data_IF_015668733856
#
_entry.id   IF_015668733856
#
_cell.length_a   1.000
_cell.length_b   1.000
_cell.length_c   1.000
_cell.angle_alpha   90.00
_cell.angle_beta   90.00
_cell.angle_gamma   90.00
#
_symmetry.space_group_name_H-M   'P 1'
#
loop_
_entity.id
_entity.type
_entity.pdbx_description
1 polymer ?
#
# COMPACT_ATOMS: atom_id res chain seq x y z
N UNK A 1 -16.06 9.24 6.78
CA UNK A 1 -15.11 8.16 7.31
C UNK A 1 -14.06 7.87 7.79
N UNK A 2 -14.08 7.50 8.62
CA UNK A 2 -12.35 6.66 9.21
C UNK A 2 -12.89 5.45 9.70
N UNK A 3 -11.89 4.54 9.39
CA UNK A 3 -11.87 3.09 10.25
C UNK A 3 -10.60 3.79 11.33
N UNK A 4 -11.79 3.10 12.77
CA UNK A 4 -10.30 3.21 14.30
C UNK A 4 -10.24 2.27 14.70
N UNK A 5 -11.03 1.10 13.82
CA UNK A 5 -10.29 -0.43 14.56
C UNK A 5 -10.33 -1.64 14.01
N UNK A 6 -9.97 -2.44 13.72
CA UNK A 6 -10.16 -3.49 13.17
C UNK A 6 -9.81 -4.97 13.81
N UNK A 7 -10.63 -5.61 13.83
CA UNK A 7 -10.06 -6.90 14.53
C UNK A 7 -11.09 -8.40 13.69
N UNK A 8 -9.61 -9.23 13.53
CA UNK A 8 -9.60 -10.33 12.80
C UNK A 8 -9.92 -11.33 13.76
N UNK A 9 -10.34 -12.75 13.40
CA UNK A 9 -10.63 -14.05 14.04
C UNK A 9 -10.24 -14.97 13.06
N UNK A 10 -9.37 -15.56 12.84
CA UNK A 10 -9.59 -16.99 11.81
C UNK A 10 -9.54 -16.53 10.77
N UNK A 11 -9.18 -15.40 9.85
CA UNK A 11 -9.41 -14.91 9.07
C UNK A 11 -8.41 -15.45 7.81
N UNK A 12 -8.35 -16.35 6.54
CA UNK A 12 -7.21 -16.65 6.03
C UNK A 12 -6.34 -17.14 7.06
N UNK A 13 -5.38 -16.79 6.29
CA UNK A 13 -4.08 -17.22 7.55
C UNK A 13 -3.68 -15.82 9.01
N UNK A 14 -4.80 -15.48 9.15
CA UNK A 14 -4.90 -14.78 10.10
C UNK A 14 -5.60 -15.32 11.35
N UNK A 15 -4.80 -15.64 12.51
CA UNK A 15 -5.49 -16.02 13.92
C UNK A 15 -6.22 -15.02 14.66
N UNK A 16 -5.70 -14.03 15.05
CA UNK A 16 -6.08 -12.86 15.70
C UNK A 16 -5.49 -11.91 15.93
N UNK A 17 -6.06 -10.72 14.43
CA UNK A 17 -5.16 -9.60 14.56
C UNK A 17 -6.02 -8.11 14.94
N UNK A 18 -5.42 -7.36 15.88
CA UNK A 18 -5.89 -6.87 16.25
C UNK A 18 -5.30 -5.50 15.38
N UNK A 19 -5.83 -4.39 14.58
CA UNK A 19 -5.04 -2.87 13.92
C UNK A 19 -5.74 -1.95 14.66
N UNK A 20 -5.30 -1.15 15.71
CA UNK A 20 -5.91 0.19 15.65
C UNK A 20 -5.49 1.45 14.84
N UNK A 21 -6.48 1.97 14.14
CA UNK A 21 -6.20 3.74 13.36
C UNK A 21 -5.67 4.96 13.79
N UNK A 22 -6.00 4.83 15.06
CA UNK A 22 -5.90 5.70 16.15
C UNK A 22 -4.39 6.33 16.07
N UNK A 23 -4.13 7.29 16.11
CA UNK A 23 -3.14 7.93 15.96
C UNK A 23 -2.86 8.54 17.69
N UNK A 24 -4.02 9.59 18.45
CA UNK A 24 -3.87 9.99 19.45
C UNK A 24 -5.64 9.56 19.81
N UNK A 25 -6.17 9.23 21.17
CA UNK A 25 -7.72 9.50 21.33
C UNK A 25 -8.42 10.19 20.59
N UNK A 26 -8.06 11.57 19.63
CA UNK A 26 -9.22 11.96 19.21
C UNK A 26 -8.62 12.22 17.48
N UNK A 27 -7.73 11.59 17.23
CA UNK A 27 -6.94 11.61 16.02
C UNK A 27 -6.63 10.13 15.06
N UNK A 28 -6.98 10.15 14.23
CA UNK A 28 -6.88 9.16 13.10
C UNK A 28 -5.59 9.01 12.70
N UNK A 29 -4.63 8.07 11.96
CA UNK A 29 -3.71 8.17 11.52
C UNK A 29 -4.02 8.19 10.18
N UNK A 30 -3.25 9.34 9.05
CA UNK A 30 -3.68 9.28 7.54
C UNK A 30 -3.07 8.04 6.76
N UNK A 31 -1.89 7.22 7.51
CA UNK A 31 -1.15 6.43 6.83
C UNK A 31 -1.24 5.58 7.81
N UNK A 32 -1.55 4.26 7.29
CA UNK A 32 -1.13 2.64 7.34
C UNK A 32 -0.28 2.34 6.73
N UNK A 33 0.74 1.80 6.77
CA UNK A 33 1.65 0.65 5.85
C UNK A 33 2.10 -0.48 6.71
N UNK A 34 1.91 -1.92 6.00
CA UNK A 34 2.20 -3.25 6.43
C UNK A 34 2.91 -3.84 5.57
N UNK A 35 3.98 -3.88 6.14
CA UNK A 35 5.34 -4.98 5.59
C UNK A 35 4.51 -5.92 6.34
N UNK A 36 5.78 -7.18 5.22
CA UNK A 36 5.68 -7.97 5.79
C UNK A 36 6.20 -9.40 4.50
N UNK A 37 6.24 -10.71 5.28
CA UNK A 37 6.54 -11.35 4.11
C UNK A 37 5.73 -11.79 2.76
N UNK A 38 6.06 -12.82 1.95
CA UNK A 38 4.76 -13.20 1.16
C UNK A 38 3.93 -14.16 1.69
N UNK A 39 2.73 -14.44 1.57
CA UNK A 39 1.86 -15.05 2.44
C UNK A 39 1.71 -15.09 4.18
N UNK A 40 1.77 -14.01 4.57
CA UNK A 40 1.55 -13.19 5.45
C UNK A 40 -0.05 -12.92 5.69
N UNK A 41 -0.48 -12.62 4.94
CA UNK A 41 -1.78 -11.80 4.87
C UNK A 41 -1.70 -10.41 4.75
N UNK A 42 -1.67 -9.73 4.36
CA UNK A 42 -1.16 -8.28 3.44
C UNK A 42 -2.28 -8.18 2.59
N UNK A 43 -2.88 -9.00 1.93
CA UNK A 43 -3.61 -8.13 0.81
C UNK A 43 -4.79 -9.02 1.74
N UNK A 44 -4.89 -9.50 2.69
CA UNK A 44 -6.44 -10.21 3.60
C UNK A 44 -6.78 -8.91 4.59
N UNK A 45 -5.60 -8.64 5.22
CA UNK A 45 -6.29 -7.14 5.80
C UNK A 45 -6.93 -6.17 5.21
N UNK A 46 -6.41 -5.67 3.55
CA UNK A 46 -6.98 -5.15 2.90
C UNK A 46 -8.78 -5.14 2.77
N UNK A 47 -8.45 -6.90 2.05
CA UNK A 47 -10.06 -7.33 2.00
C UNK A 47 -10.58 -7.44 2.94
N UNK A 48 -9.98 -8.11 4.04
CA UNK A 48 -11.16 -7.67 5.43
C UNK A 48 -11.97 -6.55 5.25
N UNK A 49 -10.85 -5.22 5.56
CA UNK A 49 -12.07 -3.96 5.52
C UNK A 49 -12.64 -3.34 4.72
N UNK A 50 -12.35 -3.80 3.25
CA UNK A 50 -13.29 -3.88 1.89
C UNK A 50 -14.82 -4.42 2.25
N UNK A 51 -14.40 -5.64 2.68
CA UNK A 51 -15.76 -6.64 3.02
C UNK A 51 -16.61 -5.54 3.90
N UNK A 52 -16.34 -5.08 4.90
CA UNK A 52 -16.75 -4.65 6.20
C UNK A 52 -17.33 -2.82 5.83
N UNK A 53 -16.72 -2.67 5.16
CA UNK A 53 -17.25 -1.12 4.66
C UNK A 53 -17.85 -1.11 3.03
N UNK A 54 -18.01 -1.86 2.64
CA UNK A 54 -18.85 -2.21 1.12
C UNK A 54 -20.18 -2.90 1.26
N UNK A 55 -21.08 -2.85 1.95
CA UNK A 55 -22.47 -2.72 1.95
C UNK A 55 -22.70 -4.46 1.89
N UNK A 56 -24.03 -4.98 1.91
CA UNK A 56 -24.35 -6.24 2.08
C UNK A 56 -24.67 -6.45 0.17
N UNK A 57 -25.23 -5.72 -0.13
CA UNK A 57 -25.20 -6.04 -2.16
C UNK A 57 -23.68 -6.34 -2.74
N UNK A 58 -22.73 -5.61 -2.17
CA UNK A 58 -21.52 -5.80 -2.50
C UNK A 58 -20.83 -6.99 -2.39
N UNK A 59 -21.47 -7.88 -1.00
CA UNK A 59 -20.68 -8.97 -0.41
C UNK A 59 -20.78 -10.01 -1.56
N UNK A 60 -22.08 -9.95 -2.24
CA UNK A 60 -22.51 -11.20 -3.16
C UNK A 60 -21.43 -11.31 -4.37
N UNK A 61 -20.94 -9.82 -5.17
CA UNK A 61 -19.78 -10.06 -5.87
C UNK A 61 -18.36 -10.43 -5.74
N UNK A 62 -17.93 -9.90 -4.03
CA UNK A 62 -16.95 -10.29 -3.49
C UNK A 62 -16.22 -11.28 -2.37
N UNK A 63 -17.31 -11.88 -2.48
CA UNK A 63 -16.96 -13.47 -1.78
C UNK A 63 -16.55 -14.22 -1.81
N UNK A 64 -17.28 -15.03 -3.22
CA UNK A 64 -16.96 -15.89 -4.11
C UNK A 64 -16.96 -17.42 -3.25
N UNK A 65 -15.75 -17.91 -3.32
CA UNK A 65 -16.27 -19.21 -2.24
C UNK A 65 -16.12 -18.74 -1.01
N UNK A 66 -17.08 -18.70 -0.02
CA UNK A 66 -16.98 -18.02 1.10
C UNK A 66 -16.29 -18.82 2.51
N UNK A 67 -15.90 -20.22 2.26
CA UNK A 67 -15.41 -21.18 2.79
C UNK A 67 -13.85 -21.21 3.11
N UNK A 68 -13.00 -20.15 1.83
CA UNK A 68 -12.02 -19.56 1.40
C UNK A 68 -11.59 -18.54 2.32
N UNK A 69 -12.71 -18.21 3.42
CA UNK A 69 -12.34 -16.75 4.05
C UNK A 69 -12.06 -17.41 4.78
N UNK A 70 -12.32 -18.66 5.99
CA UNK A 70 -11.74 -18.99 6.66
C UNK A 70 -10.59 -19.86 7.15
N UNK A 71 -10.27 -19.92 7.98
CA UNK A 71 -8.89 -20.19 8.26
C UNK A 71 -9.03 -21.72 8.33
N UNK A 72 -7.68 -22.75 7.55
CA UNK A 72 -7.62 -24.37 7.32
C UNK A 72 -7.86 -24.37 9.01
N UNK A 73 -8.73 -25.88 9.23
CA UNK A 73 -9.20 -25.99 9.96
C UNK A 73 -10.04 -25.59 11.37
N UNK A 74 -10.47 -24.44 11.25
CA UNK A 74 -11.44 -23.68 12.09
C UNK A 74 -12.58 -23.56 11.20
N UNK A 75 -13.88 -23.77 12.02
CA UNK A 75 -15.69 -23.78 11.89
C UNK A 75 -15.86 -22.49 11.59
N UNK A 76 -15.44 -21.31 11.66
CA UNK A 76 -15.45 -20.29 11.29
C UNK A 76 -14.57 -19.45 11.32
N UNK A 77 -14.70 -17.67 10.66
CA UNK A 77 -14.48 -16.77 10.92
C UNK A 77 -14.78 -15.27 11.42
N UNK A 78 -14.18 -14.25 12.15
CA UNK A 78 -14.72 -13.04 11.92
C UNK A 78 -14.18 -11.95 11.56
N UNK A 79 -15.22 -10.64 11.10
CA UNK A 79 -14.15 -9.32 10.70
C UNK A 79 -15.33 -8.68 11.90
N UNK A 80 -14.37 -7.73 12.63
CA UNK A 80 -15.15 -6.56 13.15
C UNK A 80 -14.25 -5.26 12.64
N UNK A 81 -14.89 -4.03 13.12
CA UNK A 81 -14.92 -2.94 12.09
C UNK A 81 -15.44 -1.72 13.09
N UNK A 82 -14.72 -0.51 13.52
CA UNK A 82 -14.76 0.47 14.52
C UNK A 82 -14.84 1.38 13.00
N UNK A 83 -16.12 1.91 12.89
CA UNK A 83 -15.94 3.62 12.08
C UNK A 83 -16.60 4.54 12.66
N UNK A 84 -16.01 5.82 12.15
CA UNK A 84 -16.64 7.13 12.90
C UNK A 84 -16.44 7.99 11.82
N UNK A 85 -17.59 8.58 11.67
CA UNK A 85 -17.76 10.26 10.68
C UNK A 85 -17.19 11.15 11.26
N UNK A 86 -17.13 12.23 10.40
CA UNK A 86 -16.50 13.15 11.25
C UNK A 86 -17.29 14.34 12.23
N UNK A 87 -18.38 13.79 12.52
CA UNK A 87 -19.58 13.94 13.03
C UNK A 87 -19.56 13.38 14.48
N UNK A 88 -18.68 12.51 14.94
CA UNK A 88 -18.31 11.86 15.76
C UNK A 88 -19.51 10.49 16.17
N UNK A 89 -20.11 10.42 14.98
CA UNK A 89 -21.23 9.27 14.78
C UNK A 89 -20.28 7.41 14.69
N UNK A 90 -20.27 6.86 15.56
CA UNK A 90 -19.81 5.71 15.25
C UNK A 90 -20.59 4.35 15.14
N UNK A 91 -19.98 3.69 14.30
CA UNK A 91 -20.88 2.56 14.02
C UNK A 91 -19.86 1.46 14.04
N UNK A 92 -20.50 0.02 14.99
CA UNK A 92 -19.42 -1.38 15.21
C UNK A 92 -19.64 -2.16 13.84
N UNK A 93 -19.17 -2.59 13.08
CA UNK A 93 -19.39 -3.76 11.72
C UNK A 93 -18.88 -5.07 12.63
N UNK A 94 -19.55 -5.59 12.45
CA UNK A 94 -19.05 -7.72 12.55
C UNK A 94 -19.69 -8.05 11.36
N UNK A 95 -18.60 -9.14 10.79
CA UNK A 95 -18.91 -10.25 10.12
C UNK A 95 -18.80 -11.32 9.93
N UNK A 96 -19.56 -12.45 10.30
CA UNK A 96 -18.94 -13.86 10.68
C UNK A 96 -19.57 -14.59 9.14
N UNK A 97 -18.46 -15.85 9.31
CA UNK A 97 -18.46 -16.63 8.14
C UNK A 97 -18.53 -18.12 8.73
N UNK A 98 -19.36 -19.14 8.76
CA UNK A 98 -19.24 -20.19 9.21
C UNK A 98 -18.75 -21.56 7.85
N UNK A 99 -18.12 -22.64 8.25
CA UNK A 99 -18.05 -23.60 7.24
C UNK A 99 -19.14 -23.77 6.71
N UNK A 100 -19.33 -23.87 5.23
CA UNK A 100 -20.82 -24.47 4.48
C UNK A 100 -21.47 -23.74 4.34
N UNK A 101 -21.93 -21.90 4.85
CA UNK A 101 -22.79 -21.10 4.74
C UNK A 101 -22.61 -20.64 3.78
N UNK A 102 -23.43 -20.78 2.79
CA UNK A 102 -23.69 -19.82 1.33
C UNK A 102 -24.35 -18.17 1.83
N UNK A 103 -24.30 -17.67 0.62
CA UNK A 103 -24.19 -16.21 0.66
C UNK A 103 -25.74 -15.96 1.37
N UNK A 104 -26.81 -16.17 0.93
CA UNK A 104 -28.11 -15.64 1.43
C UNK A 104 -28.24 -16.44 3.79
N UNK A 105 -27.19 -17.07 3.69
CA UNK A 105 -26.75 -17.32 5.05
C UNK A 105 -26.42 -16.59 5.80
N UNK A 106 -25.58 -16.31 5.08
CA UNK A 106 -23.75 -15.02 5.86
C UNK A 106 -25.00 -14.06 5.78
N UNK A 107 -25.22 -13.53 4.71
CA UNK A 107 -26.39 -12.35 4.90
C UNK A 107 -27.49 -11.78 6.09
N UNK A 108 -28.10 -13.53 6.28
CA UNK A 108 -29.04 -13.47 7.38
C UNK A 108 -28.44 -13.51 8.39
N UNK A 109 -27.38 -14.43 8.86
CA UNK A 109 -26.85 -13.92 10.22
C UNK A 109 -25.84 -12.96 10.57
N UNK A 110 -25.66 -12.15 9.65
CA UNK A 110 -24.78 -10.63 9.91
C UNK A 110 -26.15 -9.61 9.84
N UNK A 111 -27.09 -9.77 9.73
CA UNK A 111 -28.03 -8.96 9.06
C UNK A 111 -28.26 -7.48 9.69
N UNK A 112 -28.19 -7.89 11.31
CA UNK A 112 -28.07 -6.46 12.19
C UNK A 112 -27.20 -5.45 11.93
N UNK A 113 -26.05 -6.11 11.35
CA UNK A 113 -24.50 -5.45 11.62
C UNK A 113 -24.45 -4.12 9.63
N UNK A 114 -25.22 -5.55 8.73
CA UNK A 114 -24.85 -5.58 7.30
C UNK A 114 -26.32 -4.12 7.54
N UNK A 115 -27.22 -4.00 7.70
CA UNK A 115 -28.28 -3.27 8.12
C UNK A 115 -27.45 -2.07 8.63
N UNK A 116 -26.31 -1.80 9.72
CA UNK A 116 -25.89 -0.37 9.99
C UNK A 116 -25.30 0.09 8.82
N UNK A 117 -24.48 -0.70 7.95
CA UNK A 117 -23.53 0.04 7.15
C UNK A 117 -24.50 0.38 5.86
N UNK A 118 -25.39 -0.44 5.55
CA UNK A 118 -26.37 -0.12 4.27
C UNK A 118 -27.28 1.01 4.45
N UNK A 119 -27.98 0.86 5.83
CA UNK A 119 -28.64 2.43 6.16
C UNK A 119 -27.23 3.52 6.16
N UNK A 120 -26.14 3.33 6.37
CA UNK A 120 -25.32 4.54 6.25
C UNK A 120 -24.92 4.79 5.04
N UNK A 121 -25.08 3.89 3.63
CA UNK A 121 -24.68 3.91 2.59
C UNK A 121 -25.85 4.62 1.83
N UNK A 122 -26.91 4.14 2.13
CA UNK A 122 -28.44 4.73 1.48
C UNK A 122 -28.52 6.24 1.72
N UNK A 123 -28.52 6.52 2.94
CA UNK A 123 -28.85 8.19 3.36
C UNK A 123 -27.30 8.65 3.34
N UNK A 124 -25.90 7.99 3.47
CA UNK A 124 -24.95 8.90 3.22
C UNK A 124 -23.69 8.80 2.54
N UNK A 125 -24.07 8.18 1.63
CA UNK A 125 -23.19 7.62 0.87
C UNK A 125 -21.36 7.98 0.51
N UNK A 126 -21.98 9.34 -0.06
CA UNK A 126 -20.67 10.25 0.21
C UNK A 126 -19.53 9.64 1.61
N UNK A 127 -19.92 9.66 2.47
CA UNK A 127 -19.24 9.70 3.93
C UNK A 127 -18.99 8.25 4.31
N UNK A 128 -19.22 7.27 3.27
CA UNK A 128 -18.58 6.40 3.62
C UNK A 128 -18.03 5.39 1.89
N UNK A 129 -17.44 6.98 1.83
CA UNK A 129 -16.72 6.51 0.10
C UNK A 129 -15.22 5.53 0.80
N UNK A 130 -15.28 4.51 -0.23
CA UNK A 130 -14.14 3.60 0.18
C UNK A 130 -13.33 2.77 -1.64
N UNK A 131 -12.22 3.00 -1.69
CA UNK A 131 -11.90 3.03 -3.02
C UNK A 131 -10.78 1.93 -2.53
N UNK A 132 -10.31 0.40 -3.33
CA UNK A 132 -9.45 -0.18 -3.05
C UNK A 132 -9.08 -0.26 -4.93
N UNK A 133 -7.40 -0.75 -4.62
CA UNK A 133 -7.06 -1.78 -5.57
C UNK A 133 -5.89 -2.25 -5.22
N UNK A 134 -5.96 -3.87 -6.47
CA UNK A 134 -5.07 -5.02 -5.87
C UNK A 134 -3.48 -4.18 -6.44
N UNK A 135 -2.63 -5.62 -6.58
CA UNK A 135 -1.24 -5.44 -7.14
C UNK A 135 -1.43 -5.44 -8.55
N UNK A 136 -2.50 -5.92 -9.50
CA UNK A 136 -3.12 -5.98 -10.47
C UNK A 136 -3.90 -4.32 -11.18
N UNK A 137 -2.86 -3.82 -11.34
CA UNK A 137 -3.39 -2.33 -11.91
C UNK A 137 -3.68 -2.47 -13.43
N UNK A 138 -4.32 -3.07 -13.65
CA UNK A 138 -4.49 -3.01 -15.87
C UNK A 138 -5.22 -2.02 -16.17
N UNK A 139 -4.56 -1.18 -17.32
CA UNK A 139 -5.42 -0.13 -18.12
C UNK A 139 -6.37 -1.27 -18.78
N UNK A 140 -7.53 -0.79 -18.91
CA UNK A 140 -8.34 -1.28 -19.86
C UNK A 140 -8.25 -0.56 -21.55
N UNK A 141 -8.15 -1.75 -21.92
CA UNK A 141 -8.32 -1.65 -23.64
C UNK A 141 -9.19 -0.97 -24.79
N UNK A 142 -10.57 -1.62 -23.35
CA UNK A 142 -11.59 -1.13 -24.30
C UNK A 142 -12.37 0.10 -24.23
N UNK A 143 -12.49 0.76 -25.50
CA UNK A 143 -12.79 1.80 -26.02
C UNK A 143 -14.15 2.07 -25.49
N UNK A 144 -14.85 2.94 -25.31
CA UNK A 144 -16.25 3.33 -24.86
C UNK A 144 -17.52 2.13 -24.07
N UNK A 145 -17.22 0.88 -24.54
CA UNK A 145 -18.52 0.42 -24.21
C UNK A 145 -19.08 -0.20 -22.99
N UNK A 146 -18.46 -0.17 -21.85
CA UNK A 146 -18.49 -0.52 -20.96
C UNK A 146 -18.54 0.68 -19.58
N UNK A 147 -18.33 1.99 -20.10
CA UNK A 147 -18.24 3.03 -18.91
C UNK A 147 -19.50 3.22 -18.19
N UNK A 148 -20.81 2.98 -19.18
CA UNK A 148 -22.01 3.26 -18.36
C UNK A 148 -22.28 2.14 -17.26
N UNK A 149 -21.84 1.14 -17.35
CA UNK A 149 -22.65 0.01 -16.64
C UNK A 149 -21.38 -0.10 -15.28
N UNK A 150 -20.19 0.44 -15.57
CA UNK A 150 -19.84 0.44 -14.17
C UNK A 150 -20.06 1.92 -13.18
N UNK A 151 -21.34 2.17 -13.53
CA UNK A 151 -21.66 3.34 -12.84
C UNK A 151 -22.17 2.87 -11.46
N UNK A 152 -22.62 2.11 -11.39
CA UNK A 152 -24.05 1.67 -10.17
C UNK A 152 -23.32 0.96 -9.20
N UNK A 153 -22.30 0.34 -8.78
CA UNK A 153 -21.80 -0.46 -7.89
C UNK A 153 -20.86 -0.36 -7.00
N UNK A 154 -21.17 -0.15 -5.35
CA UNK A 154 -19.98 0.26 -4.49
C UNK A 154 -19.13 -1.43 -4.44
N UNK A 155 -19.18 -2.64 -4.94
CA UNK A 155 -18.38 -3.41 -5.38
C UNK A 155 -17.44 -3.22 -6.30
N UNK A 156 -17.65 -2.08 -7.14
CA UNK A 156 -16.97 -2.02 -8.50
C UNK A 156 -15.76 -1.27 -8.16
N UNK A 157 -15.87 -0.12 -6.82
CA UNK A 157 -14.75 0.44 -6.10
C UNK A 157 -13.72 0.10 -5.58
N UNK A 158 -14.21 -1.55 -5.14
CA UNK A 158 -13.01 -2.68 -4.18
C UNK A 158 -12.72 -3.86 -5.01
N UNK A 159 -13.48 -4.10 -6.15
CA UNK A 159 -12.89 -5.40 -6.91
C UNK A 159 -11.66 -5.77 -7.72
N UNK A 160 -11.43 -4.47 -8.11
CA UNK A 160 -9.96 -4.87 -7.77
C UNK A 160 -8.81 -4.96 -7.49
N UNK A 161 -9.16 -4.99 -6.14
CA UNK A 161 -8.53 -5.73 -4.91
C UNK A 161 -8.97 -7.23 -4.69
N UNK A 162 -10.20 -7.67 -5.30
CA UNK A 162 -10.51 -9.02 -5.43
C UNK A 162 -10.32 -9.83 -6.20
N UNK A 163 -9.99 -9.27 -7.43
CA UNK A 163 -10.18 -9.83 -8.78
C UNK A 163 -9.23 -9.35 -9.55
N UNK A 164 -7.43 -10.43 -9.67
CA UNK A 164 -6.43 -9.59 -10.34
C UNK A 164 -6.84 -9.59 -12.33
N UNK A 165 -7.87 -10.20 -12.13
CA UNK A 165 -8.53 -10.00 -14.01
C UNK A 165 -9.11 -8.91 -14.13
N UNK A 166 -9.61 -7.94 -13.06
CA UNK A 166 -10.52 -7.21 -12.84
C UNK A 166 -9.61 -5.52 -13.70
N UNK A 167 -10.03 -5.12 -14.96
CA UNK A 167 -9.19 -4.09 -15.30
C UNK A 167 -10.11 -2.55 -14.58
N UNK A 168 -9.24 -1.61 -14.53
CA UNK A 168 -9.77 -0.05 -13.75
C UNK A 168 -10.20 0.36 -15.16
N UNK A 169 -11.08 1.70 -14.48
CA UNK A 169 -11.71 2.44 -15.74
C UNK A 169 -10.47 2.90 -16.79
N UNK A 170 -10.86 3.00 -18.17
CA UNK A 170 -10.26 3.25 -19.04
C UNK A 170 -9.68 4.96 -18.92
N UNK A 171 -8.45 5.58 -18.33
CA UNK A 171 -8.19 6.67 -18.31
C UNK A 171 -8.58 7.85 -19.60
N UNK A 172 -8.13 7.32 -21.07
CA UNK A 172 -8.54 8.28 -22.06
C UNK A 172 -10.04 8.07 -22.38
N UNK A 173 -10.98 7.59 -22.15
CA UNK A 173 -12.34 7.22 -22.15
C UNK A 173 -12.65 8.40 -21.46
N UNK A 174 -12.82 8.20 -20.03
CA UNK A 174 -13.15 9.42 -19.08
C UNK A 174 -12.53 10.56 -19.57
N UNK A 175 -11.29 11.26 -19.63
CA UNK A 175 -10.93 12.13 -20.02
C UNK A 175 -11.42 12.17 -21.16
N UNK A 176 -11.89 12.20 -22.55
CA UNK A 176 -12.35 12.48 -22.92
C UNK A 176 -13.73 12.66 -23.02
N UNK A 177 -14.75 12.12 -22.55
CA UNK A 177 -15.77 12.43 -21.69
C UNK A 177 -15.89 13.84 -20.99
N UNK A 178 -15.34 14.02 -20.37
CA UNK A 178 -14.68 15.45 -19.20
C UNK A 178 -14.46 16.04 -20.16
N UNK A 179 -14.32 16.25 -21.34
CA UNK A 179 -13.81 16.97 -21.86
C UNK A 179 -15.13 17.74 -22.67
N UNK A 180 -15.69 16.33 -23.37
CA UNK A 180 -17.00 16.98 -23.89
C UNK A 180 -17.97 17.33 -22.68
N UNK A 181 -18.28 17.39 -21.69
CA UNK A 181 -19.11 16.73 -20.58
C UNK A 181 -18.75 18.63 -19.68
N UNK A 182 -17.13 18.69 -19.67
CA UNK A 182 -17.47 20.05 -18.74
C UNK A 182 -15.98 20.90 -19.61
N UNK A 183 -15.67 20.27 -20.68
CA UNK A 183 -14.86 21.26 -21.41
C UNK A 183 -13.99 21.77 -20.84
N UNK A 184 -13.31 22.67 -20.97
CA UNK A 184 -11.78 22.99 -20.07
C UNK A 184 -11.87 23.17 -18.59
N UNK A 185 -12.47 23.16 -17.73
CA UNK A 185 -12.46 23.41 -16.20
C UNK A 185 -12.30 22.21 -16.28
N UNK A 186 -13.18 21.14 -16.59
CA UNK A 186 -12.77 19.66 -16.30
C UNK A 186 -11.31 18.87 -16.64
N UNK A 187 -10.94 19.40 -17.69
CA UNK A 187 -9.77 18.92 -18.42
C UNK A 187 -8.59 19.99 -17.32
N UNK A 188 -8.85 20.73 -17.45
CA UNK A 188 -7.71 21.55 -16.14
C UNK A 188 -7.40 20.82 -14.42
N UNK A 189 -8.68 20.14 -13.89
CA UNK A 189 -8.31 19.40 -12.87
C UNK A 189 -8.03 18.11 -13.25
N UNK A 190 -7.56 18.05 -14.36
CA UNK A 190 -7.39 16.22 -14.30
C UNK A 190 -5.91 16.70 -15.07
N UNK A 191 -5.47 17.51 -15.77
CA UNK A 191 -4.15 18.18 -15.91
C UNK A 191 -3.17 18.80 -14.50
N UNK A 192 -4.00 18.90 -13.54
CA UNK A 192 -3.38 18.98 -12.47
C UNK A 192 -2.70 17.96 -11.77
N UNK A 193 -4.04 17.15 -11.89
CA UNK A 193 -3.84 15.95 -11.00
C UNK A 193 -2.52 15.29 -11.69
N UNK A 194 -2.87 15.27 -12.74
CA UNK A 194 -1.87 14.29 -13.75
C UNK A 194 -0.85 14.51 -13.52
N UNK A 195 -0.13 15.86 -13.74
CA UNK A 195 1.12 16.25 -13.53
C UNK A 195 1.73 16.09 -12.58
N UNK A 196 1.46 16.25 -10.73
CA UNK A 196 1.49 16.20 -9.91
C UNK A 196 1.69 14.44 -9.62
N UNK A 197 0.92 13.79 -10.07
CA UNK A 197 1.44 12.31 -10.32
C UNK A 197 2.05 11.60 -11.15
N UNK A 198 2.68 12.27 -12.00
CA UNK A 198 3.36 11.40 -13.30
C UNK A 198 4.54 12.42 -13.30
N UNK A 199 5.19 12.27 -12.73
CA UNK A 199 6.19 13.70 -12.78
C UNK A 199 7.81 13.15 -13.89
N UNK A 200 7.47 14.74 -14.26
CA UNK A 200 8.34 14.45 -15.63
C UNK A 200 7.74 13.86 -17.16
N UNK A 201 6.32 13.95 -17.08
CA UNK A 201 5.80 13.61 -18.45
C UNK A 201 4.36 14.89 -18.13
N UNK A 202 4.19 15.41 -18.83
CA UNK A 202 2.67 16.45 -18.67
C UNK A 202 1.45 16.00 -19.79
N UNK A 203 0.43 16.45 -19.47
CA UNK A 203 -0.71 16.00 -20.19
C UNK A 203 -0.82 16.82 -21.54
N UNK A 204 -0.36 16.85 -22.66
CA UNK A 204 -0.05 17.90 -23.94
C UNK A 204 -1.71 17.75 -24.04
N UNK A 205 -2.60 17.01 -24.76
CA UNK A 205 -3.88 17.17 -25.76
C UNK A 205 -4.74 16.41 -25.93
N UNK A 206 -5.59 16.17 -25.93
CA UNK A 206 -6.49 15.16 -26.70
C UNK A 206 -6.70 15.20 -28.44
N UNK A 207 -6.38 14.00 -28.72
CA UNK A 207 -6.58 13.52 -30.40
C UNK A 207 -8.08 13.06 -30.63
N UNK A 208 -9.31 14.08 -30.65
CA UNK A 208 -10.21 13.11 -30.80
C UNK A 208 -10.50 12.54 -32.45
N UNK A 209 -9.79 12.62 -32.87
CA UNK A 209 -9.81 11.44 -34.43
C UNK A 209 -9.54 10.06 -33.86
N UNK A 210 -8.55 9.86 -33.07
CA UNK A 210 -7.34 8.95 -33.15
C UNK A 210 -8.24 8.68 -31.85
N UNK A 211 -8.81 9.13 -30.51
CA UNK A 211 -9.31 8.87 -29.32
C UNK A 211 -8.16 8.60 -28.26
N UNK A 212 -7.45 9.51 -28.13
CA UNK A 212 -6.15 9.13 -27.55
C UNK A 212 -5.63 10.36 -27.14
N UNK A 213 -5.21 10.06 -25.50
CA UNK A 213 -4.95 11.11 -24.50
C UNK A 213 -3.10 11.10 -25.03
N UNK A 214 -2.67 12.14 -25.02
CA UNK A 214 -1.54 13.04 -25.68
C UNK A 214 -0.35 13.10 -24.47
N UNK A 215 0.90 12.58 -23.97
CA UNK A 215 1.45 13.54 -23.18
C UNK A 215 2.81 13.82 -23.67
N UNK A 216 3.50 14.96 -23.21
CA UNK A 216 4.84 15.26 -23.39
C UNK A 216 5.78 14.71 -22.36
N UNK A 217 6.50 14.13 -23.02
CA UNK A 217 7.92 13.81 -22.28
C UNK A 217 9.14 14.33 -22.80
N UNK A 218 10.58 13.93 -22.20
CA UNK A 218 11.62 14.37 -23.23
C UNK A 218 11.70 13.99 -24.56
N UNK A 219 11.21 12.88 -24.72
CA UNK A 219 11.63 12.35 -25.99
C UNK A 219 10.46 12.75 -27.01
N UNK A 220 9.61 13.40 -26.48
CA UNK A 220 8.56 14.15 -27.40
C UNK A 220 6.84 13.79 -27.04
N UNK A 221 5.81 13.86 -27.76
CA UNK A 221 4.44 13.64 -27.51
C UNK A 221 4.34 12.44 -28.15
N UNK A 222 3.47 11.38 -26.82
CA UNK A 222 3.41 10.14 -26.96
C UNK A 222 1.94 9.37 -26.21
N UNK A 223 1.71 8.94 -26.96
CA UNK A 223 0.15 8.68 -26.39
C UNK A 223 0.69 7.81 -24.79
N UNK A 224 -0.84 7.56 -23.89
CA UNK A 224 -0.41 6.66 -23.01
C UNK A 224 -0.25 5.43 -22.67
N UNK A 225 -0.85 4.56 -24.11
CA UNK A 225 0.00 2.73 -24.35
C UNK A 225 1.17 3.21 -24.72
N UNK A 226 2.00 3.94 -25.30
CA UNK A 226 3.41 3.81 -25.37
C UNK A 226 4.64 4.83 -24.31
N UNK A 227 3.59 4.84 -22.99
CA UNK A 227 4.77 5.52 -21.86
C UNK A 227 5.53 3.78 -21.19
N UNK A 228 6.36 4.19 -20.41
CA UNK A 228 6.94 2.89 -19.60
C UNK A 228 5.75 2.14 -18.74
N UNK A 229 5.58 0.66 -18.60
CA UNK A 229 4.57 0.15 -17.51
C UNK A 229 4.65 0.99 -16.09
N UNK A 230 5.71 1.56 -15.81
CA UNK A 230 5.53 2.12 -14.59
C UNK A 230 4.80 3.47 -14.62
N UNK A 231 4.75 4.10 -15.59
CA UNK A 231 3.68 5.20 -15.85
C UNK A 231 2.55 4.76 -16.01
N UNK A 232 2.36 3.82 -17.10
CA UNK A 232 1.16 3.54 -17.21
C UNK A 232 0.28 2.72 -15.93
N UNK A 233 1.20 2.13 -14.99
CA UNK A 233 0.26 1.35 -13.67
C UNK A 233 0.32 2.88 -12.82
N UNK A 234 0.92 3.73 -12.63
CA UNK A 234 0.56 4.79 -11.86
C UNK A 234 -0.50 6.04 -12.89
N UNK A 235 -0.55 5.97 -14.09
CA UNK A 235 -1.93 6.73 -14.49
C UNK A 235 -3.30 5.84 -14.87
N UNK A 236 -2.59 4.18 -14.77
CA UNK A 236 -4.17 3.44 -14.21
C UNK A 236 -4.75 3.68 -13.07
N UNK A 237 -4.29 3.30 -11.93
CA UNK A 237 -5.16 3.08 -10.49
C UNK A 237 -5.75 5.01 -10.94
N UNK A 238 -4.87 5.93 -10.75
CA UNK A 238 -4.84 7.21 -10.17
C UNK A 238 -5.66 7.80 -10.91
N UNK A 239 -5.27 7.37 -12.53
CA UNK A 239 -6.86 7.60 -13.26
C UNK A 239 -8.59 7.32 -12.76
N UNK A 240 -8.35 6.40 -12.34
CA UNK A 240 -9.20 5.57 -11.56
C UNK A 240 -10.28 6.20 -10.45
N UNK A 241 -8.68 6.23 -9.80
CA UNK A 241 -9.13 7.13 -8.57
C UNK A 241 -9.87 8.55 -8.34
N UNK A 242 -9.57 9.01 -9.68
CA UNK A 242 -9.66 10.63 -9.95
C UNK A 242 -11.23 10.56 -10.54
N UNK A 243 -11.77 9.37 -11.68
CA UNK A 243 -12.64 9.29 -12.48
C UNK A 243 -14.12 8.77 -10.80
N UNK A 244 -13.26 8.06 -9.94
CA UNK A 244 -14.51 7.99 -8.75
C UNK A 244 -14.75 8.60 -7.97
N UNK A 245 -13.48 9.77 -7.76
CA UNK A 245 -13.91 10.80 -6.96
C UNK A 245 -14.68 12.13 -7.37
N UNK A 246 -14.12 12.39 -8.49
CA UNK A 246 -15.24 12.65 -9.30
C UNK A 246 -16.88 12.40 -9.98
N UNK A 247 -17.23 11.61 -10.08
CA UNK A 247 -18.15 10.64 -10.46
C UNK A 247 -18.82 10.78 -9.44
N UNK A 248 -18.39 10.43 -7.97
CA UNK A 248 -19.17 10.56 -6.59
C UNK A 248 -19.28 11.87 -6.07
N UNK A 249 -18.32 12.73 -5.81
CA UNK A 249 -18.41 13.97 -5.63
C UNK A 249 -18.83 15.31 -7.00
N UNK A 250 -19.69 14.98 -7.75
CA UNK A 250 -19.69 15.92 -8.76
C UNK A 250 -19.86 17.08 -8.38
N UNK A 251 -20.52 17.90 -7.65
CA UNK A 251 -20.86 19.04 -6.86
C UNK A 251 -20.07 19.56 -5.87
N UNK A 252 -19.01 18.82 -5.70
CA UNK A 252 -17.87 19.50 -5.56
C UNK A 252 -17.02 20.54 -5.72
N UNK A 253 -17.23 21.55 -5.75
CA UNK A 253 -15.60 22.67 -6.29
C UNK A 253 -14.30 21.58 -6.64
N UNK A 254 -14.19 21.40 -5.20
CA UNK A 254 -12.36 20.56 -4.84
C UNK A 254 -12.48 19.38 -5.01
N UNK A 255 -13.00 18.23 -5.56
CA UNK A 255 -13.60 16.64 -5.51
C UNK A 255 -12.18 16.26 -4.53
N UNK A 256 -10.84 16.36 -4.51
CA UNK A 256 -9.86 16.38 -4.01
C UNK A 256 -9.53 15.91 -2.42
N UNK A 257 -10.51 17.04 -1.99
CA UNK A 257 -10.74 18.22 -0.69
C UNK A 257 -11.89 16.78 -0.21
N UNK A 258 -12.12 15.76 -0.98
CA UNK A 258 -13.14 14.79 -0.41
C UNK A 258 -12.57 13.80 0.55
N UNK A 259 -13.48 12.94 1.08
CA UNK A 259 -13.37 12.38 2.06
C UNK A 259 -13.72 10.86 2.01
N UNK A 260 -12.14 9.88 2.34
CA UNK A 260 -12.64 8.74 1.68
C UNK A 260 -11.14 7.52 2.10
N UNK A 261 -11.72 6.46 2.30
CA UNK A 261 -10.93 5.46 2.72
C UNK A 261 -10.09 4.86 1.58
N UNK A 262 -8.89 4.76 1.20
CA UNK A 262 -8.04 4.36 0.33
C UNK A 262 -7.81 3.51 0.68
N UNK A 263 -7.56 2.65 0.09
CA UNK A 263 -7.25 0.78 0.45
C UNK A 263 -6.16 0.35 -0.98
N UNK A 264 -4.68 -0.04 -0.64
CA UNK A 264 -3.99 0.22 -1.70
C UNK A 264 -2.76 -1.32 -1.59
N UNK A 265 -3.00 -2.48 -1.92
CA UNK A 265 -1.88 -3.39 -2.17
C UNK A 265 -0.90 -3.01 -3.07
N UNK A 266 0.09 -3.72 -2.50
CA UNK A 266 1.63 -2.96 -3.25
C UNK A 266 1.71 -1.74 -3.54
N UNK A 267 1.55 -0.58 -2.86
CA UNK A 267 1.23 0.76 -3.32
C UNK A 267 2.58 0.90 -4.38
N UNK A 268 3.58 0.62 -4.15
CA UNK A 268 5.09 0.84 -4.87
C UNK A 268 5.26 0.04 -5.76
N UNK A 269 4.45 -0.95 -5.89
CA UNK A 269 4.73 -1.60 -7.22
C UNK A 269 5.10 -1.32 -8.27
N UNK A 270 6.20 -2.00 -9.49
CA UNK A 270 6.93 -1.03 -10.36
C UNK A 270 7.33 0.37 -10.65
N UNK A 271 7.33 1.06 -9.52
CA UNK A 271 7.44 2.08 -9.38
C UNK A 271 9.41 2.43 -8.98
N UNK A 272 10.12 3.38 -9.89
CA UNK A 272 11.19 3.84 -9.67
C UNK A 272 12.25 4.00 -8.28
N UNK A 273 13.04 3.74 -7.81
CA UNK A 273 13.38 4.08 -6.22
C UNK A 273 13.01 5.62 -5.75
N UNK A 274 13.61 6.44 -6.87
CA UNK A 274 13.03 7.89 -6.88
C UNK A 274 12.21 8.28 -6.74
N UNK A 275 10.46 7.36 -7.33
CA UNK A 275 9.55 7.93 -6.57
C UNK A 275 9.09 7.32 -5.39
N UNK A 276 9.15 5.89 -5.13
CA UNK A 276 8.90 5.23 -4.26
C UNK A 276 9.07 6.06 -2.89
N UNK A 277 10.43 7.10 -2.64
CA UNK A 277 10.74 7.66 -1.47
C UNK A 277 9.65 8.81 -1.90
N UNK A 278 9.09 9.48 -2.65
CA UNK A 278 8.11 10.69 -2.63
C UNK A 278 6.57 10.11 -2.54
N UNK A 279 6.33 8.81 -2.77
CA UNK A 279 4.81 8.13 -3.06
C UNK A 279 3.81 9.37 -2.30
N UNK A 280 4.16 8.24 -0.51
CA UNK A 280 3.69 8.51 0.60
C UNK A 280 3.13 10.04 0.34
N UNK A 281 4.27 11.19 0.58
CA UNK A 281 4.14 12.62 1.02
C UNK A 281 3.15 13.01 -0.34
N UNK A 282 3.55 12.54 -1.64
CA UNK A 282 2.86 12.96 -2.14
C UNK A 282 0.95 12.51 -2.59
N UNK A 283 0.90 11.72 -2.43
CA UNK A 283 -0.80 10.78 -2.06
C UNK A 283 -0.79 11.93 -1.08
N UNK A 284 -0.17 12.06 0.37
CA UNK A 284 -1.12 12.78 1.72
C UNK A 284 -1.26 14.12 0.93
N UNK A 285 -0.52 14.80 0.12
CA UNK A 285 -0.42 16.47 0.17
C UNK A 285 -1.90 16.75 -1.21
N UNK A 286 -2.08 15.43 -1.75
CA UNK A 286 -3.25 15.68 -2.89
C UNK A 286 -4.25 14.87 -2.19
N UNK A 287 -4.33 14.26 -1.27
CA UNK A 287 -5.52 13.22 -0.97
C UNK A 287 -5.88 14.00 0.54
N UNK A 288 -5.27 15.32 0.83
CA UNK A 288 -5.91 15.55 2.06
C UNK A 288 -6.97 15.27 2.96
N UNK A 289 -7.66 14.57 2.79
CA UNK A 289 -8.49 13.94 3.48
C UNK A 289 -8.73 12.38 3.96
N UNK A 290 -8.06 11.91 2.70
CA UNK A 290 -8.39 10.52 2.78
C UNK A 290 -7.65 9.89 4.06
N UNK A 291 -8.25 8.52 4.55
CA UNK A 291 -6.87 7.70 5.59
C UNK A 291 -6.79 6.64 4.66
N UNK A 292 -5.37 6.35 4.41
CA UNK A 292 -4.98 5.28 3.49
C UNK A 292 -4.45 4.08 4.24
N UNK A 293 -4.90 2.99 3.88
CA UNK A 293 -4.42 2.00 4.09
C UNK A 293 -3.43 1.10 3.38
N UNK A 294 -2.14 0.97 2.99
CA UNK A 294 -1.80 0.57 1.94
C UNK A 294 -0.59 -0.66 2.48
N UNK A 295 -0.16 -1.41 1.62
CA UNK A 295 0.59 -2.84 1.65
C UNK A 295 2.21 -2.51 0.84
N UNK A 296 3.28 -2.71 1.72
CA UNK A 296 4.30 -2.73 0.81
C UNK A 296 5.56 -3.33 0.77
N UNK A 297 6.17 -3.76 0.03
CA UNK A 297 7.71 -4.42 0.13
C UNK A 297 9.04 -3.40 0.06
N UNK A 298 8.82 -2.29 -0.11
CA UNK A 298 9.93 -1.29 -0.46
C UNK A 298 10.08 -0.79 1.17
N UNK A 299 11.83 -0.81 1.41
CA UNK A 299 12.41 -0.30 2.49
C UNK A 299 12.15 1.05 2.45
N UNK A 300 12.19 1.63 0.50
CA UNK A 300 12.30 2.87 0.62
C UNK A 300 11.30 3.78 0.48
N UNK A 301 9.68 2.89 0.33
CA UNK A 301 8.66 3.49 0.64
C UNK A 301 8.12 3.20 2.25
N UNK A 302 8.28 1.92 2.90
CA UNK A 302 8.22 2.17 4.08
C UNK A 302 9.50 3.26 5.59
N UNK A 303 10.79 3.61 4.85
CA UNK A 303 11.67 5.01 5.07
C UNK A 303 10.62 6.08 5.46
N UNK A 304 9.24 6.48 4.41
CA UNK A 304 9.35 7.55 4.56
C UNK A 304 7.43 7.32 5.17
N UNK A 305 7.42 6.56 6.30
CA UNK A 305 6.43 6.30 7.53
C UNK A 305 6.42 7.78 8.54
N UNK A 306 5.68 8.02 9.18
CA UNK A 306 5.78 8.56 10.51
C UNK A 306 5.92 7.55 11.33
N UNK A 307 5.92 7.89 12.84
CA UNK A 307 5.94 6.96 13.73
C UNK A 307 4.87 6.44 14.63
N UNK A 308 4.33 5.29 14.26
CA UNK A 308 3.36 4.92 14.45
C UNK A 308 2.62 4.29 13.24
N UNK A 309 3.05 5.15 12.09
CA UNK A 309 2.55 4.60 10.68
C UNK A 309 2.59 2.63 10.05
N UNK A 310 3.93 2.52 10.57
CA UNK A 310 4.56 1.30 10.05
C UNK A 310 4.09 0.31 11.05
N UNK A 311 3.75 -0.89 10.41
CA UNK A 311 3.32 -1.97 10.80
C UNK A 311 4.26 -3.40 10.05
N UNK A 312 3.98 -4.62 10.77
CA UNK A 312 4.88 -5.82 9.51
C UNK A 312 4.02 -7.07 10.61
N UNK A 313 3.54 -7.65 9.52
CA UNK A 313 2.92 -9.27 9.20
C UNK A 313 4.36 -9.88 9.90
N UNK A 314 4.18 -10.70 10.57
CA UNK A 314 5.41 -11.56 10.84
C UNK A 314 4.98 -12.88 11.21
N UNK A 315 5.44 -14.04 10.94
CA UNK A 315 5.38 -15.49 11.31
C UNK A 315 5.90 -15.70 12.29
N UNK A 316 5.57 -16.06 13.75
CA UNK A 316 6.40 -16.58 14.60
C UNK A 316 6.46 -17.96 14.29
N UNK A 317 7.65 -18.71 15.15
CA UNK A 317 8.03 -19.85 15.30
C UNK A 317 7.17 -20.68 15.00
N UNK A 318 5.83 -20.73 15.54
CA UNK A 318 4.79 -21.53 16.01
C UNK A 318 3.54 -21.39 14.99
N UNK A 319 4.31 -20.99 13.53
CA UNK A 319 3.84 -20.56 12.63
C UNK A 319 2.03 -19.87 12.48
N UNK A 320 2.10 -18.80 13.58
CA UNK A 320 1.03 -17.77 14.06
C UNK A 320 1.78 -16.23 13.36
N UNK A 321 0.79 -15.69 12.81
CA UNK A 321 1.30 -14.62 11.83
C UNK A 321 0.50 -13.77 13.05
N UNK A 322 1.57 -12.61 13.50
CA UNK A 322 1.17 -11.28 14.40
C UNK A 322 1.54 -10.25 13.59
N UNK A 323 0.47 -8.94 14.19
CA UNK A 323 1.03 -7.74 13.47
C UNK A 323 1.94 -7.21 14.47
N UNK A 324 3.00 -6.62 14.08
CA UNK A 324 3.96 -6.30 15.13
C UNK A 324 4.47 -4.63 14.71
N UNK A 325 3.48 -3.36 15.35
CA UNK A 325 3.83 -1.59 15.21
C UNK A 325 5.00 -1.62 14.77
N UNK A 326 6.04 -0.65 14.17
CA UNK A 326 7.37 -0.32 14.14
C UNK A 326 7.62 0.16 15.35
N UNK A 327 8.81 0.51 16.00
CA UNK A 327 9.07 1.14 16.98
C UNK A 327 9.69 2.22 16.25
N UNK A 328 9.69 3.50 17.32
CA UNK A 328 9.96 4.53 16.36
C UNK A 328 9.54 4.82 15.18
N UNK A 329 10.68 5.96 14.70
CA UNK A 329 10.21 6.83 13.76
C UNK A 329 10.95 5.85 12.01
N UNK A 330 10.61 5.60 11.32
CA UNK A 330 11.21 4.67 10.19
C UNK A 330 12.16 6.42 9.38
N UNK A 331 11.65 7.19 9.11
CA UNK A 331 12.26 7.94 8.69
C UNK A 331 13.61 9.22 9.16
N UNK A 332 13.94 8.51 10.23
CA UNK A 332 15.13 8.73 10.99
C UNK A 332 16.16 7.35 10.93
N UNK A 333 16.09 6.71 10.26
CA UNK A 333 16.82 5.49 9.77
C UNK A 333 17.38 5.69 8.00
N UNK A 334 18.70 5.02 8.19
CA UNK A 334 19.36 4.90 6.61
C UNK A 334 18.66 3.68 6.47
N UNK A 335 18.56 3.21 5.02
CA UNK A 335 17.52 2.61 4.49
C UNK A 335 18.28 1.12 5.01
N UNK A 336 20.15 0.62 4.89
CA UNK A 336 20.50 -0.38 5.16
C UNK A 336 20.22 -0.80 6.59
N UNK A 337 19.65 0.74 8.00
CA UNK A 337 20.08 0.05 8.94
C UNK A 337 17.98 -0.49 8.93
N UNK A 338 17.17 0.05 8.80
CA UNK A 338 15.50 -0.23 7.73
C UNK A 338 15.35 -1.37 8.19
N UNK A 339 16.54 -2.22 7.16
CA UNK A 339 16.82 -3.72 6.61
C UNK A 339 17.11 -4.36 7.68
N UNK A 340 17.56 -3.99 8.30
CA UNK A 340 18.54 -4.59 9.54
C UNK A 340 17.61 -5.05 10.76
N UNK A 341 16.59 -4.22 10.99
CA UNK A 341 15.41 -3.77 11.86
C UNK A 341 14.81 -5.53 11.40
N UNK A 342 14.36 -5.79 12.91
CA UNK A 342 12.81 -6.53 13.26
C UNK A 342 11.78 -6.51 12.03
N UNK A 343 11.67 -5.77 11.75
CA UNK A 343 10.27 -5.70 10.59
C UNK A 343 10.77 -6.01 8.74
N UNK A 344 12.04 -5.88 8.50
CA UNK A 344 12.23 -6.52 7.84
C UNK A 344 13.02 -7.78 7.70
N UNK A 345 13.54 -7.98 8.70
CA UNK A 345 14.32 -9.43 9.35
C UNK A 345 15.72 -9.88 8.38
N UNK A 346 15.88 -8.93 7.82
CA UNK A 346 17.78 -9.21 7.06
C UNK A 346 18.61 -9.23 8.10
N UNK A 347 19.78 -10.02 8.70
CA UNK A 347 20.97 -10.15 9.26
C UNK A 347 21.94 -9.29 9.15
N UNK A 348 21.68 -9.07 7.86
CA UNK A 348 23.16 -8.13 7.12
C UNK A 348 22.84 -7.56 5.90
N UNK A 349 23.31 -6.33 5.52
CA UNK A 349 23.30 -5.74 4.60
C UNK A 349 24.10 -6.28 3.13
N UNK A 350 24.94 -6.76 3.73
CA UNK A 350 26.21 -7.40 2.83
C UNK A 350 25.80 -8.30 1.14
N UNK A 351 26.41 -8.47 0.72
CA UNK A 351 25.85 -9.74 -0.38
C UNK A 351 25.92 -11.09 -0.01
N UNK A 352 24.75 -12.11 -0.21
CA UNK A 352 24.56 -13.54 0.22
C UNK A 352 26.33 -14.23 0.18
N UNK A 353 26.97 -13.99 -0.97
CA UNK A 353 28.53 -14.60 -1.14
C UNK A 353 29.18 -14.32 0.05
N UNK A 354 28.90 -12.56 0.55
CA UNK A 354 30.36 -12.38 1.55
C UNK A 354 29.79 -13.04 2.70
N UNK A 355 28.14 -12.77 2.84
CA UNK A 355 27.60 -13.28 4.45
C UNK A 355 27.77 -14.89 4.62
N UNK A 356 27.69 -15.71 3.11
CA UNK A 356 28.10 -17.28 3.19
C UNK A 356 29.49 -17.66 3.79
N UNK A 357 30.66 -16.52 2.89
CA UNK A 357 31.64 -16.48 3.10
C UNK A 357 32.53 -16.14 4.59
N UNK A 358 31.63 -15.54 5.51
CA UNK A 358 31.86 -15.28 6.95
C UNK A 358 31.20 -16.34 7.42
N UNK A 359 30.39 -17.13 7.43
CA UNK A 359 29.80 -18.31 8.49
C UNK A 359 30.54 -18.94 8.15
N UNK A 360 30.94 -19.33 6.69
CA UNK A 360 32.07 -20.42 6.76
C UNK A 360 33.16 -20.54 7.44
N UNK A 361 33.87 -19.06 7.46
CA UNK A 361 34.83 -18.97 8.00
C UNK A 361 34.83 -19.28 9.62
N UNK A 362 33.71 -18.58 9.96
CA UNK A 362 33.29 -18.27 11.56
C UNK A 362 33.13 -19.84 12.02
N UNK A 363 32.48 -20.95 11.01
CA UNK A 363 32.29 -22.28 11.65
C UNK A 363 34.06 -23.07 11.10
N UNK A 364 34.51 -22.97 10.56
CA UNK A 364 35.93 -22.91 10.53
C UNK A 364 36.80 -23.07 11.70
N UNK A 365 36.73 -21.45 12.10
CA UNK A 365 37.27 -20.48 12.96
C UNK A 365 37.09 -21.62 14.64
N UNK A 366 35.37 -21.91 14.52
CA UNK A 366 34.86 -22.37 15.90
C UNK A 366 35.41 -23.88 16.15
N UNK A 367 36.18 -23.94 15.54
CA UNK A 367 37.30 -25.51 14.95
C UNK A 367 38.51 -25.72 16.01
N UNK A 368 38.61 -24.24 16.61
CA UNK A 368 40.02 -24.42 17.11
C UNK A 368 41.26 -25.71 16.88
N UNK A 369 41.44 -25.73 17.75
CA UNK A 369 43.00 -26.57 17.30
C UNK A 369 42.58 -28.31 16.66
N UNK A 370 41.39 -28.28 16.56
CA UNK A 370 41.22 -29.64 16.05
C UNK A 370 40.41 -29.40 14.11
N UNK A 371 40.88 -28.33 13.85
CA UNK A 371 41.69 -28.43 12.73
C UNK A 371 42.40 -28.96 11.64
N UNK A 372 41.69 -29.80 11.02
CA UNK A 372 42.55 -30.33 9.37
C UNK A 372 43.49 -29.99 8.29
N UNK A 373 44.00 -30.19 7.99
CA UNK A 373 45.00 -29.41 6.98
C UNK A 373 44.45 -29.37 5.56
N UNK A 374 43.48 -29.61 5.19
CA UNK A 374 42.09 -29.36 4.90
C UNK A 374 41.37 -28.05 5.08
N UNK A 375 40.86 -27.57 6.49
CA UNK A 375 40.17 -26.89 6.43
C UNK A 375 41.01 -25.65 6.86
N UNK A 376 42.82 -26.02 7.40
CA UNK A 376 42.76 -24.84 7.28
C UNK A 376 43.40 -24.19 5.84
N UNK A 377 43.05 -25.12 4.91
CA UNK A 377 43.86 -24.35 3.72
C UNK A 377 42.13 -23.64 3.00
N UNK A 378 41.18 -24.51 3.24
CA UNK A 378 39.85 -23.39 3.31
C UNK A 378 39.90 -22.49 3.93
N UNK A 379 40.32 -22.02 5.03
CA UNK A 379 39.80 -21.09 5.73
C UNK A 379 40.99 -20.09 5.26
N UNK A 380 42.58 -20.18 4.21
CA UNK A 380 43.03 -19.47 3.79
C UNK A 380 42.07 -18.60 2.64
N UNK A 381 41.75 -19.60 1.74
CA UNK A 381 40.85 -19.22 0.88
C UNK A 381 39.75 -18.71 0.81
N UNK A 382 38.80 -18.90 1.73
CA UNK A 382 37.99 -18.11 2.28
C UNK A 382 38.26 -16.86 2.66
N UNK A 383 39.48 -16.53 3.73
CA UNK A 383 39.80 -15.40 3.85
C UNK A 383 40.18 -14.34 2.89
N UNK A 384 40.89 -15.20 1.90
CA UNK A 384 41.05 -14.35 0.84
C UNK A 384 40.17 -13.52 -0.19
N UNK A 385 38.78 -14.71 -0.52
CA UNK A 385 37.38 -14.62 -0.93
C UNK A 385 36.87 -13.06 -0.22
N UNK A 386 36.92 -13.00 1.47
CA UNK A 386 36.54 -12.15 1.78
C UNK A 386 37.21 -10.68 1.82
N UNK A 387 38.85 -10.78 1.66
CA UNK A 387 39.79 -9.98 1.29
C UNK A 387 39.38 -9.05 0.33
N UNK A 388 38.93 -9.89 -1.08
CA UNK A 388 38.80 -9.24 -2.35
C UNK A 388 37.37 -8.47 -2.84
N UNK A 389 36.32 -9.62 -1.56
CA UNK A 389 35.20 -9.16 -2.16
C UNK A 389 34.40 -8.20 -1.20
N UNK A 390 34.96 -7.85 -0.05
CA UNK A 390 34.37 -6.99 1.01
C UNK A 390 34.32 -5.92 0.66
N UNK A 391 33.36 -5.09 0.63
CA UNK A 391 33.07 -3.51 -0.17
C UNK A 391 35.06 -2.44 1.18
N UNK A 392 35.39 -2.02 -0.06
CA UNK A 392 36.13 -0.94 0.34
C UNK A 392 35.57 -0.08 0.77
N UNK A 393 35.41 0.00 1.99
CA UNK A 393 34.98 1.73 2.94
C UNK A 393 35.48 2.91 2.32
N UNK A 394 34.87 3.18 1.19
CA UNK A 394 34.84 4.36 0.41
C UNK A 394 35.08 5.81 2.23
N UNK A 395 35.94 6.77 1.51
CA UNK A 395 36.33 7.56 2.38
C UNK A 395 34.45 8.33 3.02
N UNK A 396 34.90 8.76 4.64
CA UNK A 396 33.23 8.58 4.80
C UNK A 396 32.62 9.70 4.37
N UNK A 397 30.99 8.83 3.97
CA UNK A 397 30.09 9.63 3.43
C UNK A 397 29.97 11.00 3.51
N UNK A 398 28.95 11.97 3.00
CA UNK A 398 28.57 13.07 3.39
C UNK A 398 28.10 13.74 4.86
N UNK A 399 27.05 12.56 4.75
CA UNK A 399 26.66 12.32 6.15
C UNK A 399 27.93 12.28 7.53
N UNK A 400 28.78 11.46 7.29
CA UNK A 400 29.47 11.47 8.15
C UNK A 400 30.44 12.93 8.59
N UNK A 401 30.93 13.23 7.27
CA UNK A 401 31.33 14.85 7.42
C UNK A 401 30.56 15.82 8.26
N UNK A 402 29.35 15.24 7.67
CA UNK A 402 28.21 16.68 8.51
C UNK A 402 27.80 16.26 9.83
N UNK A 403 27.84 15.08 10.27
CA UNK A 403 28.01 14.76 11.61
C UNK A 403 29.21 15.08 12.56
N UNK A 404 30.56 14.82 11.73
CA UNK A 404 31.46 15.68 11.77
C UNK A 404 31.51 16.96 12.56
N UNK A 405 31.24 17.26 11.50
CA UNK A 405 30.87 18.46 11.43
C UNK A 405 30.12 19.70 12.62
N UNK A 406 28.93 18.90 12.23
CA UNK A 406 27.81 19.51 13.71
C UNK A 406 28.41 18.90 15.05
N UNK A 407 29.39 18.04 15.12
CA UNK A 407 30.24 18.24 16.94
C UNK A 407 31.05 18.31 16.88
N UNK A 408 32.01 19.13 15.95
CA UNK A 408 32.66 20.12 15.64
C UNK A 408 31.94 21.47 16.43
N UNK A 409 30.97 21.32 15.46
CA UNK A 409 30.00 23.05 16.16
C UNK A 409 29.55 22.80 17.32
N UNK A 410 29.35 21.80 18.31
CA UNK A 410 28.51 21.85 19.09
C UNK A 410 29.37 21.99 20.23
N UNK A 411 31.01 21.29 20.31
CA UNK A 411 31.66 21.50 20.98
C UNK A 411 32.55 23.06 21.12
N UNK A 412 32.34 23.93 19.88
CA UNK A 412 32.08 25.25 19.86
C UNK A 412 31.34 25.65 20.49
N UNK A 413 29.90 25.48 20.51
CA UNK A 413 29.33 26.19 21.54
C UNK A 413 29.14 25.86 22.80
N UNK A 414 29.73 24.74 23.19
CA UNK A 414 29.84 24.09 24.23
C UNK A 414 30.82 24.59 25.26
N UNK A 415 32.14 25.44 24.50
CA UNK A 415 33.17 26.33 24.94
C UNK A 415 33.01 27.78 25.50
N UNK A 416 31.73 28.18 25.29
CA UNK A 416 31.15 29.69 25.51
C UNK A 416 30.32 29.53 26.31
N UNK A 417 29.97 28.80 27.69
CA UNK A 417 29.24 29.26 27.95
C UNK A 417 29.92 29.02 29.35
#
# INVERSE_FOLDING_TARGET
MFLKKLKLTNFKCLSNIELSFEKTKTENRKWTLILGENGTGKSNILKSIALVTSGSNALGELLGNTDSWIKFNEKSCSIQAELETKKGEERNISLQFNRGDNLSKIISNNRESLHLIDDAIENADRNYFVVAYGASRRLSNEVFSNFEKSRNGRSINVRNLFDSASTLNPLTAWIIELDYRSGKEGINLVKEALKDFLPGITFHSIDKEKKQVLFETVDGIIPLDQLSDGYQNMAAWIGDLLFRITETFKDYKKPLEARGLLLIDEVDLHLHPKWQRRLLDFIGTKLLNFQVVATTHSPLTAQQADSGELFALKRSDNNIVELVPFQGSPKSLLVNQLLMTPVFGLETDESYEVQQAKEEYEALKSKGDSLSSSDKEKMKEVKRKLKTKLPKRKAPSSSDKEIALLQKIETKLNIKK
#
